data_IF_848822771171
#
_entry.id   IF_848822771171
#
_cell.length_a   1.000
_cell.length_b   1.000
_cell.length_c   1.000
_cell.angle_alpha   90.00
_cell.angle_beta   90.00
_cell.angle_gamma   90.00
#
_symmetry.space_group_name_H-M   'P 1'
#
loop_
_entity.id
_entity.type
_entity.pdbx_description
1 polymer ?
#
# COMPACT_ATOMS: atom_id res chain seq x y z
N UNK A 1 -13.80 -9.24 -7.29
CA UNK A 1 -11.74 -8.55 -7.11
C UNK A 1 -12.01 -7.38 -6.94
N UNK A 2 -12.38 -6.67 -6.65
CA UNK A 2 -12.23 -5.02 -6.13
C UNK A 2 -12.13 -4.99 -5.08
N UNK A 3 -13.10 -6.02 -4.06
CA UNK A 3 -13.12 -6.20 -2.70
C UNK A 3 -11.88 -7.22 -2.49
N UNK A 4 -11.62 -7.61 -2.79
CA UNK A 4 -10.17 -8.81 -2.16
C UNK A 4 -8.93 -7.84 -2.40
N UNK A 5 -8.65 -7.12 -3.30
CA UNK A 5 -8.04 -6.09 -3.58
C UNK A 5 -7.64 -5.05 -2.46
N UNK A 6 -8.47 -4.54 -1.82
CA UNK A 6 -8.80 -3.52 -0.60
C UNK A 6 -8.49 -4.59 0.87
N UNK A 7 -8.92 -5.25 0.84
CA UNK A 7 -8.51 -6.54 2.17
C UNK A 7 -7.40 -6.91 1.83
N UNK A 8 -6.44 -7.39 1.04
CA UNK A 8 -5.56 -7.97 1.06
C UNK A 8 -4.16 -6.75 1.32
N UNK A 9 -4.22 -5.51 0.07
CA UNK A 9 -3.98 -4.18 0.58
C UNK A 9 -3.84 -4.00 2.32
N UNK A 10 -4.87 -4.27 2.69
CA UNK A 10 -5.39 -3.83 4.12
C UNK A 10 -4.28 -4.85 5.05
N UNK A 11 -4.58 -6.18 4.43
CA UNK A 11 -3.71 -7.54 5.52
C UNK A 11 -2.26 -7.23 5.55
N UNK A 12 -1.71 -6.57 3.84
CA UNK A 12 -0.55 -6.37 4.26
C UNK A 12 -0.22 -5.38 4.92
N UNK A 13 -0.47 -3.80 4.99
CA UNK A 13 -0.06 -2.98 5.61
C UNK A 13 -0.04 -2.32 6.98
N UNK A 14 -1.47 -3.89 7.71
CA UNK A 14 -1.72 -3.31 8.98
C UNK A 14 -0.35 -4.33 9.73
N UNK A 15 -0.22 -5.18 9.70
CA UNK A 15 0.76 -5.82 10.37
C UNK A 15 2.20 -5.22 9.70
N UNK A 16 2.53 -4.80 8.35
CA UNK A 16 3.58 -3.82 8.61
C UNK A 16 3.79 -2.47 9.08
N UNK A 17 2.42 -1.81 9.23
CA UNK A 17 2.33 -0.15 10.20
C UNK A 17 2.41 -0.60 11.30
N UNK A 18 2.14 -1.58 12.45
CA UNK A 18 2.42 -2.14 13.54
C UNK A 18 3.83 -2.40 13.61
N UNK A 19 4.51 -3.15 13.00
CA UNK A 19 5.77 -3.43 13.16
C UNK A 19 6.74 -2.36 13.36
N UNK A 20 6.13 -1.41 11.95
CA UNK A 20 7.26 -0.09 12.21
C UNK A 20 6.76 0.99 12.66
N UNK A 21 5.48 1.11 13.40
CA UNK A 21 5.02 1.67 14.62
C UNK A 21 5.92 1.12 16.07
N UNK A 22 6.25 -0.06 15.99
CA UNK A 22 6.15 -0.69 17.70
C UNK A 22 7.98 -0.91 17.43
N UNK A 23 8.43 -0.69 16.07
CA UNK A 23 9.76 -0.97 15.83
C UNK A 23 11.06 -1.06 16.72
N UNK A 24 11.21 -2.13 17.50
CA UNK A 24 12.16 -1.83 18.81
C UNK A 24 13.89 -1.93 18.13
N UNK A 25 14.22 -0.87 19.29
CA UNK A 25 15.02 -0.62 19.42
C UNK A 25 16.58 -0.86 18.45
N UNK A 26 16.46 -2.61 19.12
CA UNK A 26 17.68 -3.53 19.38
C UNK A 26 17.56 -3.96 17.01
N UNK A 27 16.34 -3.93 16.68
CA UNK A 27 16.12 -4.08 14.85
C UNK A 27 16.08 -2.91 14.51
N UNK A 28 15.72 -1.78 14.51
CA UNK A 28 16.32 -0.33 14.61
C UNK A 28 17.83 -0.50 14.02
N UNK A 29 18.51 -0.42 15.03
CA UNK A 29 20.25 -0.48 15.46
C UNK A 29 20.77 -1.39 14.19
N UNK A 30 19.73 -3.04 14.18
CA UNK A 30 20.67 -3.63 13.23
C UNK A 30 20.24 -3.33 11.63
N UNK A 31 18.94 -2.72 11.31
CA UNK A 31 18.84 -2.03 9.80
C UNK A 31 19.65 -0.64 9.50
N UNK A 32 20.12 -0.22 10.84
CA UNK A 32 20.60 1.02 10.77
C UNK A 32 19.47 1.89 10.82
N UNK A 33 18.77 2.18 10.90
CA UNK A 33 17.05 3.05 10.97
C UNK A 33 17.34 3.82 12.05
N UNK A 34 17.95 5.23 11.97
CA UNK A 34 17.48 6.35 12.47
C UNK A 34 17.30 7.95 11.65
N UNK A 35 16.68 8.41 12.63
CA UNK A 35 15.97 8.52 13.87
C UNK A 35 14.92 7.45 14.03
N UNK A 36 14.45 7.37 15.06
CA UNK A 36 13.86 6.30 15.51
C UNK A 36 11.99 6.76 15.50
N UNK A 37 11.74 8.26 15.62
CA UNK A 37 10.51 8.45 15.14
C UNK A 37 10.35 8.29 13.29
N UNK A 38 11.37 8.86 12.87
CA UNK A 38 10.63 8.43 11.45
C UNK A 38 9.85 6.94 11.01
N UNK A 39 10.72 5.85 11.58
CA UNK A 39 10.14 4.96 11.08
C UNK A 39 8.54 4.62 11.92
N UNK A 40 8.69 4.91 13.03
CA UNK A 40 6.99 4.86 13.76
C UNK A 40 6.13 5.87 13.36
N UNK A 41 6.35 7.11 12.94
CA UNK A 41 5.44 7.83 11.80
C UNK A 41 5.19 7.38 10.16
N UNK A 42 5.94 6.79 9.87
CA UNK A 42 5.78 6.23 8.83
C UNK A 42 4.67 4.88 9.22
N UNK A 43 5.01 4.20 10.30
CA UNK A 43 4.18 2.55 10.87
C UNK A 43 2.79 3.05 10.66
N UNK A 44 2.65 4.13 11.69
CA UNK A 44 1.32 4.61 11.68
C UNK A 44 0.59 5.06 10.95
N UNK A 45 1.33 6.08 9.55
CA UNK A 45 0.77 6.68 8.50
C UNK A 45 0.28 5.28 7.21
N UNK A 46 1.01 4.36 7.38
CA UNK A 46 0.87 2.91 6.93
C UNK A 46 -0.06 1.78 7.50
N UNK A 47 -0.53 1.75 9.00
CA UNK A 47 -1.13 1.78 9.72
C UNK A 47 -2.75 2.13 9.30
N UNK A 48 -3.06 3.28 9.16
CA UNK A 48 -3.69 4.06 9.04
C UNK A 48 -4.44 3.73 7.72
N UNK A 49 -3.62 3.59 6.72
CA UNK A 49 -4.10 3.71 5.57
C UNK A 49 -4.60 2.22 5.64
N UNK A 50 -4.26 1.51 6.12
CA UNK A 50 -4.34 -0.42 6.48
C UNK A 50 -5.71 -0.28 6.54
N UNK A 51 -6.17 0.36 7.89
CA UNK A 51 -6.87 0.22 8.30
C UNK A 51 -8.20 0.86 7.93
N UNK A 52 -8.00 2.27 6.87
CA UNK A 52 -9.00 2.45 5.74
C UNK A 52 -9.19 1.46 4.86
N UNK A 53 -8.45 0.63 4.18
CA UNK A 53 -8.54 -0.11 3.01
C UNK A 53 -9.79 -1.48 4.02
N UNK A 54 -9.67 -1.64 4.73
CA UNK A 54 -10.49 -2.32 5.13
C UNK A 54 -12.04 -1.48 5.32
N UNK A 55 -11.97 -0.47 5.89
CA UNK A 55 -13.35 0.34 5.81
C UNK A 55 -13.67 0.44 4.21
N UNK A 56 -12.79 0.69 3.42
CA UNK A 56 -13.32 1.51 2.04
C UNK A 56 -13.71 -0.25 1.49
N UNK A 57 -13.13 -1.40 1.81
CA UNK A 57 -13.42 -2.85 1.22
C UNK A 57 -15.35 -3.17 1.34
N UNK A 58 -15.46 -2.28 2.27
CA UNK A 58 -17.78 -2.64 2.27
C UNK A 58 -18.19 -2.00 1.65
N UNK A 59 -17.84 -1.16 0.63
CA UNK A 59 -18.14 -0.09 0.23
C UNK A 59 -17.12 0.80 -1.13
N UNK A 60 -16.71 0.03 -1.97
CA UNK A 60 -15.78 0.72 -2.68
C UNK A 60 -16.54 1.59 -3.71
N UNK A 61 -16.24 3.00 -3.94
CA UNK A 61 -16.26 4.10 -4.72
C UNK A 61 -14.94 4.70 -5.52
N UNK A 62 -15.65 5.19 -6.65
CA UNK A 62 -14.21 5.67 -7.42
C UNK A 62 -13.29 6.56 -6.44
N UNK A 63 -13.13 7.14 -5.60
CA UNK A 63 -12.15 8.00 -4.88
C UNK A 63 -11.63 6.89 -4.00
N UNK A 64 -11.96 6.08 -3.39
CA UNK A 64 -11.62 4.82 -2.54
C UNK A 64 -10.69 3.86 -3.41
N UNK A 65 -11.11 3.77 -4.58
CA UNK A 65 -10.44 3.07 -5.80
C UNK A 65 -9.33 3.76 -6.24
N UNK A 66 -9.27 4.97 -6.76
CA UNK A 66 -8.40 6.04 -6.97
C UNK A 66 -6.81 5.37 -5.45
N UNK A 67 -7.51 6.22 -4.46
CA UNK A 67 -7.00 6.21 -3.03
C UNK A 67 -6.09 4.45 -2.99
N UNK A 68 -6.54 3.38 -3.00
CA UNK A 68 -6.15 2.54 -3.82
C UNK A 68 -5.02 2.31 -4.29
N UNK A 69 -5.35 2.43 -5.45
CA UNK A 69 -4.34 2.19 -6.96
C UNK A 69 -3.67 3.21 -6.50
N UNK A 70 -3.28 4.61 -6.39
CA UNK A 70 -2.30 5.64 -6.28
C UNK A 70 -1.71 4.82 -5.24
N UNK A 71 -2.04 4.75 -3.57
CA UNK A 71 -1.12 4.31 -2.54
C UNK A 71 -0.33 3.20 -2.45
N UNK A 72 -0.84 2.11 -3.72
CA UNK A 72 -0.14 1.00 -3.67
C UNK A 72 0.99 1.16 -4.92
N UNK A 73 0.98 2.12 -5.84
CA UNK A 73 1.68 2.80 -6.80
C UNK A 73 2.54 3.52 -6.24
N UNK A 74 2.51 4.36 -5.67
CA UNK A 74 3.45 5.18 -4.92
C UNK A 74 4.25 4.48 -4.14
N UNK A 75 3.44 3.42 -2.84
CA UNK A 75 4.21 2.46 -2.31
C UNK A 75 5.50 1.31 -3.11
N UNK A 76 4.97 1.08 -4.36
CA UNK A 76 6.26 0.72 -5.12
C UNK A 76 6.37 1.11 -5.81
N UNK A 77 6.87 2.41 -6.01
CA UNK A 77 7.35 3.72 -6.52
C UNK A 77 8.50 4.06 -5.38
N UNK A 78 8.52 3.71 -4.02
CA UNK A 78 9.60 3.75 -3.22
C UNK A 78 10.29 2.70 -2.86
N UNK A 79 9.62 1.66 -2.56
CA UNK A 79 9.97 0.51 -2.81
C UNK A 79 11.25 -0.25 -3.73
N UNK A 80 10.68 0.10 -5.00
CA UNK A 80 11.39 -0.90 -6.10
C UNK A 80 12.53 -0.22 -6.40
N UNK A 81 12.96 1.29 -6.66
CA UNK A 81 14.22 1.51 -6.98
C UNK A 81 15.03 0.87 -5.62
N UNK A 82 14.91 1.07 -4.56
CA UNK A 82 15.67 1.08 -3.21
C UNK A 82 15.98 -0.67 -3.51
N UNK A 83 15.12 -1.48 -3.47
CA UNK A 83 15.03 -2.67 -3.52
C UNK A 83 16.34 -3.15 -4.77
N UNK A 84 16.35 -2.71 -6.19
CA UNK A 84 17.16 -2.60 -7.69
C UNK A 84 18.91 -2.35 -7.28
N UNK A 85 19.12 -1.06 -6.41
CA UNK A 85 19.88 0.01 -6.15
C UNK A 85 20.81 -0.57 -5.50
N UNK A 86 20.47 -1.13 -4.15
CA UNK A 86 20.77 -1.41 -3.36
C UNK A 86 21.55 -2.73 -2.98
N UNK A 87 22.94 -2.63 -2.99
CA UNK A 87 24.12 -3.65 -2.38
C UNK A 87 24.24 -4.00 -0.72
N UNK A 88 24.05 -2.91 -0.45
CA UNK A 88 24.08 -3.24 0.83
C UNK A 88 22.83 -3.93 1.77
N UNK A 89 21.67 -4.11 1.25
CA UNK A 89 20.65 -4.25 1.65
C UNK A 89 20.96 -6.33 1.71
N UNK A 90 20.63 -7.23 2.95
CA UNK A 90 20.79 -8.58 2.84
C UNK A 90 19.56 -8.66 1.82
N UNK A 91 19.90 -9.88 1.20
CA UNK A 91 19.71 -10.80 -0.31
C UNK A 91 18.27 -11.20 0.53
N UNK A 92 17.35 -11.21 1.63
CA UNK A 92 16.30 -11.11 2.44
C UNK A 92 15.22 -10.23 2.21
N UNK A 93 15.87 -9.58 2.74
CA UNK A 93 14.80 -7.99 2.52
C UNK A 93 14.81 -7.00 1.42
N UNK A 94 16.00 -7.64 0.43
CA UNK A 94 15.82 -7.15 -0.91
C UNK A 94 14.85 -7.83 -1.54
N UNK A 95 14.79 -9.23 -1.37
CA UNK A 95 13.47 -10.15 -2.04
C UNK A 95 11.84 -9.92 -1.67
N UNK A 96 11.89 -9.66 0.06
CA UNK A 96 10.95 -8.95 0.44
C UNK A 96 10.33 -7.65 -0.80
N UNK A 97 11.43 -7.19 -0.69
CA UNK A 97 11.19 -6.10 -1.06
C UNK A 97 10.05 -5.81 -2.36
N UNK A 98 11.14 -6.47 -2.74
CA UNK A 98 11.04 -6.88 -5.04
C UNK A 98 9.48 -7.81 -4.82
N UNK A 99 8.82 -8.87 -4.14
CA UNK A 99 7.72 -9.76 -3.47
C UNK A 99 6.65 -8.23 -3.26
N UNK A 100 6.84 -7.27 -2.40
CA UNK A 100 5.89 -6.63 -1.75
C UNK A 100 5.53 -6.08 -3.00
N UNK A 101 6.31 -5.34 -3.62
CA UNK A 101 6.20 -4.49 -4.91
C UNK A 101 5.63 -5.15 -5.61
N UNK A 102 5.91 -6.25 -6.45
CA UNK A 102 5.33 -7.12 -7.19
C UNK A 102 3.45 -7.35 -7.20
N UNK A 103 3.56 -7.69 -5.64
CA UNK A 103 2.28 -8.18 -5.27
C UNK A 103 1.23 -6.75 -5.07
N UNK A 104 1.55 -5.53 -4.77
CA UNK A 104 1.26 -4.30 -4.65
C UNK A 104 0.52 -4.01 -6.30
N UNK A 105 1.76 -3.94 -7.01
CA UNK A 105 1.36 -3.61 -8.37
C UNK A 105 0.33 -4.39 -9.12
N UNK A 106 0.30 -5.53 -8.77
CA UNK A 106 -0.78 -6.68 -8.97
C UNK A 106 -2.68 -6.22 -8.55
N UNK A 107 -2.09 -5.86 -7.48
CA UNK A 107 -3.15 -5.52 -6.80
C UNK A 107 -3.78 -4.24 -7.23
N UNK A 108 -3.21 -3.23 -7.26
CA UNK A 108 -3.65 -2.02 -8.31
C UNK A 108 -4.19 -2.48 -9.73
N UNK A 109 -3.35 -3.10 -10.84
CA UNK A 109 -3.51 -3.29 -11.80
C UNK A 109 -4.73 -4.39 -11.71
N UNK A 110 -5.47 -5.46 -11.16
CA UNK A 110 -6.41 -5.60 -10.48
C UNK A 110 -7.73 -4.61 -10.20
N UNK A 111 -7.49 -3.78 -9.55
CA UNK A 111 -8.33 -2.72 -9.04
C UNK A 111 -8.82 -1.96 -10.13
N UNK A 112 -7.47 -1.50 -10.95
CA UNK A 112 -7.47 -0.76 -12.23
C UNK A 112 -8.91 -1.38 -12.91
N UNK A 113 -8.59 -2.90 -13.62
CA UNK A 113 -9.06 -4.03 -14.50
C UNK A 113 -10.77 -4.12 -13.93
N UNK A 114 -10.91 -4.30 -12.30
CA UNK A 114 -12.36 -4.28 -11.73
C UNK A 114 -13.14 -2.76 -11.83
N UNK A 115 -12.68 -1.63 -11.66
CA UNK A 115 -13.52 -0.73 -11.25
C UNK A 115 -14.47 -0.08 -12.31
N UNK A 116 -15.52 -0.39 -11.93
CA UNK A 116 -17.01 -0.10 -12.79
C UNK A 116 -16.70 1.56 -13.59
N UNK A 117 -16.68 0.62 -15.06
CA UNK A 117 -16.50 2.17 -16.06
C UNK A 117 -17.96 2.22 -16.15
N UNK A 118 -18.56 3.39 -15.69
CA UNK A 118 -19.69 4.21 -15.93
C UNK A 118 -19.69 5.54 -15.72
N UNK A 119 -19.05 6.18 -17.32
CA UNK A 119 -19.80 7.55 -17.67
C UNK A 119 -21.02 7.45 -18.29
N UNK A 120 -21.97 7.26 -17.70
CA UNK A 120 -23.27 7.51 -18.05
C UNK A 120 -23.62 9.12 -17.33
N UNK A 121 -23.06 10.19 -17.82
CA UNK A 121 -23.71 11.52 -17.34
C UNK A 121 -25.44 11.09 -17.86
N UNK A 122 -25.73 11.99 -16.67
CA UNK A 122 -27.61 12.17 -16.36
C UNK A 122 -27.16 13.03 -17.80
N UNK A 123 -28.24 12.69 -19.03
CA UNK A 123 -28.85 13.44 -19.86
C UNK A 123 -29.71 14.16 -19.36
N UNK A 124 -29.78 15.47 -19.12
CA UNK A 124 -31.03 16.13 -18.50
C UNK A 124 -31.35 16.55 -20.04
N UNK A 125 -32.92 15.65 -19.55
CA UNK A 125 -34.06 16.36 -20.77
C UNK A 125 -34.72 17.29 -20.22
N UNK A 126 -34.25 18.64 -20.64
CA UNK A 126 -34.72 19.25 -20.79
C UNK A 126 -36.35 19.22 -21.47
N UNK A 127 -37.36 20.05 -20.62
CA UNK A 127 -39.10 19.42 -21.33
C UNK A 127 -38.86 21.08 -21.56
#
# INVERSE_FOLDING_TARGET
MLRASFWLTALLFIPLGLLLYFLPSSLAGTLGVSPLWLPRVSGGLVLAWGAFQVAAGFGPDRVKVGGLVGGNLLTVAALLPAALRSDALPPAVKTLMLVLSGILLLLAVAAILSAPSRLRAPVKVEQ
#
